data_IF_166228460485
#
_entry.id   IF_166228460485
#
_cell.length_a   1.000
_cell.length_b   1.000
_cell.length_c   1.000
_cell.angle_alpha   90.00
_cell.angle_beta   90.00
_cell.angle_gamma   90.00
#
_symmetry.space_group_name_H-M   'P 1'
#
loop_
_entity.id
_entity.type
_entity.pdbx_description
1 polymer ?
#
# COMPACT_ATOMS: atom_id res chain seq x y z
N UNK A 1 3.79 2.25 17.74
CA UNK A 1 3.22 2.54 18.95
C UNK A 1 3.14 1.51 19.83
N UNK A 2 2.96 1.70 20.91
CA UNK A 2 3.14 0.19 22.22
C UNK A 2 1.56 -0.42 21.77
N UNK A 3 1.19 -0.85 21.25
CA UNK A 3 -0.03 -1.65 21.10
C UNK A 3 -0.25 -2.80 21.35
N UNK A 4 -0.89 -3.64 22.61
CA UNK A 4 -1.27 -4.77 22.56
C UNK A 4 -1.91 -5.86 22.03
N UNK A 5 -1.95 -7.13 21.87
CA UNK A 5 -2.71 -7.94 21.23
C UNK A 5 -3.59 -7.61 21.32
N UNK A 6 -4.69 -7.52 22.19
CA UNK A 6 -6.07 -7.06 22.35
C UNK A 6 -6.71 -6.01 21.39
N UNK A 7 -5.66 -4.78 21.47
CA UNK A 7 -5.94 -3.59 20.84
C UNK A 7 -5.90 -3.95 19.48
N UNK A 8 -4.83 -4.71 18.82
CA UNK A 8 -4.66 -4.75 17.33
C UNK A 8 -6.16 -5.99 17.07
N UNK A 9 -6.12 -6.68 17.59
CA UNK A 9 -7.07 -7.99 17.40
C UNK A 9 -8.23 -7.56 18.02
N UNK A 10 -8.87 -6.79 17.65
CA UNK A 10 -10.37 -6.03 17.98
C UNK A 10 -11.24 -5.78 17.07
N UNK A 11 -12.21 -5.77 17.25
CA UNK A 11 -13.19 -5.87 16.33
C UNK A 11 -13.17 -4.25 15.83
N UNK A 12 -13.17 -3.60 17.09
CA UNK A 12 -13.15 -1.82 16.52
C UNK A 12 -11.99 -1.49 15.69
N UNK A 13 -10.55 -2.38 15.82
CA UNK A 13 -9.65 -2.56 14.70
C UNK A 13 -9.61 -2.77 13.75
N UNK A 14 -9.46 -1.65 12.30
CA UNK A 14 -9.60 -2.37 11.32
C UNK A 14 -8.32 -1.99 10.61
N UNK A 15 -8.18 -2.70 9.04
CA UNK A 15 -7.20 -2.55 8.46
C UNK A 15 -7.24 -1.76 7.30
N UNK A 16 -7.05 -0.90 6.27
CA UNK A 16 -7.15 -0.48 5.12
C UNK A 16 -5.61 -0.23 4.48
N UNK A 17 -5.27 -0.84 3.82
CA UNK A 17 -4.01 -1.28 2.91
C UNK A 17 -3.79 -1.65 1.56
N UNK A 18 -3.51 -0.69 0.69
CA UNK A 18 -3.55 -1.19 -1.12
C UNK A 18 -1.88 -0.78 -1.20
N UNK A 19 -2.65 -1.72 -2.74
CA UNK A 19 -1.06 -1.58 -3.98
C UNK A 19 -1.79 -0.61 -4.99
N UNK A 20 -0.56 -0.11 -5.58
CA UNK A 20 -1.24 0.48 -6.98
C UNK A 20 -1.25 -0.85 -8.08
N UNK A 21 -0.60 -1.84 -8.24
CA UNK A 21 -0.65 -2.71 -9.05
C UNK A 21 -0.53 -3.89 -8.31
N UNK A 22 -0.22 -5.09 -9.31
CA UNK A 22 -0.21 -6.56 -8.72
C UNK A 22 1.56 -6.77 -9.03
N UNK A 23 1.99 -7.79 -7.72
CA UNK A 23 3.47 -8.16 -8.28
C UNK A 23 3.78 -8.25 -9.09
N UNK A 24 4.70 -7.36 -9.75
CA UNK A 24 5.16 -7.60 -11.03
C UNK A 24 6.38 -9.03 -11.67
N UNK A 25 6.99 -9.55 -10.31
CA UNK A 25 7.66 -10.49 -9.83
C UNK A 25 6.86 -11.70 -10.26
N UNK A 26 6.11 -11.75 -9.64
CA UNK A 26 5.45 -13.18 -9.11
C UNK A 26 4.59 -13.41 -10.09
N UNK A 27 3.81 -12.22 -11.06
CA UNK A 27 2.99 -12.75 -11.93
C UNK A 27 3.88 -13.07 -13.19
N UNK A 28 5.12 -12.68 -13.90
CA UNK A 28 5.83 -12.86 -14.93
C UNK A 28 6.38 -14.20 -14.45
N UNK A 29 6.73 -14.78 -13.24
CA UNK A 29 7.25 -16.02 -13.10
C UNK A 29 6.07 -17.00 -13.31
N UNK A 30 4.95 -16.56 -12.48
CA UNK A 30 3.93 -17.88 -12.59
C UNK A 30 3.95 -17.94 -14.00
N UNK A 31 3.46 -17.10 -15.06
CA UNK A 31 3.80 -17.16 -16.61
C UNK A 31 4.85 -18.02 -17.06
N UNK A 32 5.66 -17.69 -16.76
CA UNK A 32 6.97 -18.54 -17.28
C UNK A 32 6.75 -20.46 -16.83
N UNK A 33 6.38 -20.27 -15.26
CA UNK A 33 6.06 -21.59 -14.97
C UNK A 33 4.71 -22.32 -15.67
N UNK A 34 4.14 -21.72 -16.03
CA UNK A 34 2.57 -22.10 -16.66
C UNK A 34 3.45 -22.73 -18.18
N UNK A 35 4.30 -22.01 -18.76
CA UNK A 35 4.56 -21.90 -20.32
C UNK A 35 5.65 -23.08 -20.05
N UNK A 36 6.49 -23.13 -19.40
CA UNK A 36 7.30 -24.34 -19.56
C UNK A 36 7.29 -25.55 -18.55
N UNK A 37 6.28 -25.34 -18.02
CA UNK A 37 6.11 -26.50 -16.89
C UNK A 37 4.89 -27.36 -16.78
N UNK A 38 3.94 -26.25 -17.50
CA UNK A 38 1.97 -26.61 -16.98
C UNK A 38 1.57 -25.70 -15.93
N UNK A 39 0.47 -25.88 -16.59
CA UNK A 39 -0.77 -24.97 -15.47
C UNK A 39 -0.77 -25.90 -13.82
N UNK A 40 -0.06 -26.88 -13.42
CA UNK A 40 -0.36 -27.47 -12.21
C UNK A 40 0.78 -27.36 -11.64
N UNK A 41 2.00 -27.01 -12.09
CA UNK A 41 3.32 -26.25 -11.24
C UNK A 41 3.62 -24.83 -11.32
N UNK A 42 2.19 -24.05 -11.33
CA UNK A 42 2.43 -22.53 -10.56
C UNK A 42 2.39 -22.77 -9.49
N UNK A 43 1.81 -24.11 -8.61
CA UNK A 43 1.63 -24.08 -7.40
C UNK A 43 0.40 -23.11 -6.37
N UNK A 44 -0.23 -23.41 -5.81
CA UNK A 44 -1.13 -23.02 -5.06
C UNK A 44 -1.55 -21.75 -4.19
N UNK A 45 -0.55 -21.03 -4.41
CA UNK A 45 -0.59 -19.91 -3.39
C UNK A 45 -0.77 -18.52 -4.51
N UNK A 46 0.10 -18.64 -6.12
CA UNK A 46 0.07 -17.57 -6.70
C UNK A 46 -1.21 -16.44 -7.21
N UNK A 47 -2.41 -17.31 -6.95
CA UNK A 47 -3.02 -16.05 -6.94
C UNK A 47 -3.48 -15.05 -5.56
N UNK A 48 -3.05 -15.75 -4.24
CA UNK A 48 -2.97 -15.04 -3.29
C UNK A 48 -1.74 -13.92 -3.19
N UNK A 49 -0.72 -14.14 -4.09
CA UNK A 49 0.34 -13.36 -4.33
C UNK A 49 0.49 -12.05 -5.43
N UNK A 50 -0.53 -12.21 -6.06
CA UNK A 50 -0.71 -11.41 -7.21
C UNK A 50 -1.96 -10.61 -7.36
N UNK A 51 -3.25 -11.06 -6.27
CA UNK A 51 -4.47 -10.46 -5.99
C UNK A 51 -4.29 -8.59 -5.97
N UNK A 52 -5.14 -7.72 -5.85
CA UNK A 52 -5.07 -6.40 -6.06
C UNK A 52 -4.96 -6.19 -3.99
N UNK A 53 -5.58 -7.33 -3.46
CA UNK A 53 -5.71 -7.43 -1.88
C UNK A 53 -4.92 -7.96 -1.85
N UNK A 54 -3.41 -8.35 -1.62
CA UNK A 54 -2.41 -9.59 -0.98
C UNK A 54 -2.07 -8.29 0.19
N UNK A 55 -2.13 -7.02 -0.02
CA UNK A 55 -1.43 -6.10 0.87
C UNK A 55 -2.18 -6.49 2.46
N UNK A 56 -3.35 -6.01 2.00
CA UNK A 56 -4.52 -6.25 3.70
C UNK A 56 -4.50 -7.46 3.86
N UNK A 57 -4.70 -8.57 2.95
CA UNK A 57 -4.61 -10.11 3.23
C UNK A 57 -3.60 -10.59 3.87
N UNK A 58 -2.14 -10.34 3.66
CA UNK A 58 -1.39 -10.67 4.24
C UNK A 58 -0.78 -10.19 5.65
N UNK A 59 -1.36 -9.19 5.75
CA UNK A 59 -1.07 -8.29 7.23
C UNK A 59 -2.91 -9.07 8.35
N UNK A 60 -3.72 -9.11 7.68
CA UNK A 60 -4.74 -9.47 8.42
C UNK A 60 -4.58 -10.92 9.19
N UNK A 61 -3.86 -11.75 8.45
CA UNK A 61 -4.26 -13.02 9.45
C UNK A 61 -3.03 -13.36 10.51
N UNK A 62 -1.54 -12.48 10.44
CA UNK A 62 -0.59 -12.59 11.53
C UNK A 62 -1.27 -11.74 12.79
N UNK A 63 -1.82 -10.62 12.27
CA UNK A 63 -2.26 -9.32 13.23
C UNK A 63 -3.43 -9.82 13.97
N UNK A 64 -4.35 -10.95 12.86
CA UNK A 64 -5.89 -11.52 13.50
C UNK A 64 -6.80 -10.01 13.53
N UNK A 65 -6.53 -9.27 12.72
CA UNK A 65 -7.22 -8.12 12.55
C UNK A 65 -8.65 -8.64 12.51
N UNK A 66 -10.12 -8.16 12.79
CA UNK A 66 -11.05 -8.52 12.94
C UNK A 66 -12.34 -7.15 12.82
N UNK A 67 -11.83 -6.08 12.60
CA UNK A 67 -12.24 -5.02 12.25
C UNK A 67 -12.48 -4.46 10.85
N UNK A 68 -12.52 -3.72 10.25
CA UNK A 68 -13.07 -3.27 8.37
C UNK A 68 -11.38 -4.05 8.19
N UNK A 69 -11.56 -4.41 7.16
CA UNK A 69 -10.38 -5.28 6.22
C UNK A 69 -10.45 -5.41 4.62
N UNK A 70 -10.38 -4.58 3.85
CA UNK A 70 -9.78 -4.45 2.29
C UNK A 70 -8.94 -3.87 2.13
N UNK A 71 -8.50 -3.89 0.78
CA UNK A 71 -7.57 -3.06 0.08
C UNK A 71 -8.41 -2.46 -0.73
N UNK A 72 -7.93 -0.95 -0.83
CA UNK A 72 -8.50 -0.12 -2.46
C UNK A 72 -7.24 -0.61 -2.88
N UNK A 73 -7.25 0.06 -4.04
CA UNK A 73 -6.71 0.42 -5.67
C UNK A 73 -7.06 1.25 -6.53
N UNK A 74 -5.88 2.27 -6.65
CA UNK A 74 -6.52 3.81 -7.34
C UNK A 74 -4.74 4.00 -7.44
N UNK A 75 -3.95 3.31 -8.49
CA UNK A 75 -2.74 3.74 -9.07
C UNK A 75 -2.34 4.43 -7.88
N UNK A 76 -0.94 5.46 -8.31
CA UNK A 76 -0.52 6.49 -7.14
C UNK A 76 -1.39 6.89 -6.21
N UNK A 77 -2.51 6.88 -5.76
CA UNK A 77 -3.12 7.88 -4.56
C UNK A 77 -3.32 6.55 -3.93
N UNK A 78 -3.16 5.06 -4.30
CA UNK A 78 -3.89 3.93 -3.03
C UNK A 78 -3.79 4.65 -1.96
N UNK A 79 -2.14 4.47 -1.16
CA UNK A 79 -2.46 4.96 0.19
C UNK A 79 -2.43 5.58 0.80
N UNK A 80 -2.89 7.24 -0.10
CA UNK A 80 -3.59 8.38 0.61
C UNK A 80 -5.42 8.30 0.36
N UNK A 81 -5.91 7.18 -0.63
CA UNK A 81 -7.45 6.78 -0.67
C UNK A 81 -6.78 5.32 0.69
N UNK A 82 -6.44 5.25 1.35
CA UNK A 82 -6.55 3.96 2.37
C UNK A 82 -6.74 4.88 3.73
N UNK A 83 -5.81 5.95 3.70
CA UNK A 83 -5.81 6.89 4.71
C UNK A 83 -6.67 7.63 4.90
N UNK A 84 -7.30 8.20 3.80
CA UNK A 84 -8.76 9.27 4.09
C UNK A 84 -9.55 8.11 4.00
N UNK A 85 -10.03 7.41 3.96
CA UNK A 85 -10.87 6.47 4.42
C UNK A 85 -11.17 5.78 5.28
N UNK A 86 -9.44 5.59 5.67
CA UNK A 86 -9.45 5.33 7.42
C UNK A 86 -10.05 6.28 8.63
N UNK A 87 -9.87 7.43 7.76
CA UNK A 87 -10.34 8.49 8.71
C UNK A 87 -12.28 8.78 8.87
N UNK A 88 -12.51 8.34 7.67
CA UNK A 88 -14.28 8.12 7.04
C UNK A 88 -14.48 7.37 8.39
N UNK A 89 -13.93 6.01 8.33
CA UNK A 89 -14.75 4.95 9.02
C UNK A 89 -14.35 5.01 10.33
N UNK A 90 -13.80 5.90 11.18
CA UNK A 90 -13.47 6.55 12.09
C UNK A 90 -14.70 7.81 12.69
N UNK A 91 -14.41 8.20 11.71
CA UNK A 91 -15.71 9.83 11.67
C UNK A 91 -17.36 9.25 11.87
N UNK A 92 -17.51 8.07 10.97
CA UNK A 92 -18.35 7.20 10.99
C UNK A 92 -18.98 6.41 12.36
N UNK A 93 -17.60 6.34 13.03
CA UNK A 93 -17.59 5.85 14.40
C UNK A 93 -17.97 4.21 13.89
N UNK A 94 -17.43 3.50 12.86
CA UNK A 94 -17.22 2.23 12.32
C UNK A 94 -16.17 1.11 12.91
N UNK A 95 -14.56 2.47 13.67
CA UNK A 95 -13.51 2.06 14.17
C UNK A 95 -13.17 3.03 14.87
N UNK A 96 -12.27 2.47 15.77
CA UNK A 96 -11.78 3.48 16.91
C UNK A 96 -10.05 3.29 16.38
N UNK A 97 -9.84 2.42 15.37
CA UNK A 97 -8.41 2.38 15.17
C UNK A 97 -8.41 1.69 13.88
N UNK A 98 -7.56 2.32 12.88
CA UNK A 98 -7.67 1.68 11.78
C UNK A 98 -5.41 1.68 11.14
N UNK A 99 -5.55 0.36 10.59
CA UNK A 99 -4.18 0.54 10.09
C UNK A 99 -4.07 0.89 9.04
N UNK A 100 -3.44 2.42 7.93
CA UNK A 100 -3.95 2.86 7.16
C UNK A 100 -2.61 2.89 6.37
N UNK A 101 -2.51 2.56 4.68
CA UNK A 101 -1.55 3.32 3.92
C UNK A 101 -1.37 2.00 2.72
N UNK A 102 -0.20 2.00 2.42
CA UNK A 102 0.14 0.78 1.50
C UNK A 102 1.58 0.60 0.87
N UNK A 103 1.74 -0.01 0.12
CA UNK A 103 3.07 -0.91 -0.37
C UNK A 103 3.30 -0.83 -1.60
N UNK A 104 4.41 -0.92 -2.16
CA UNK A 104 4.67 -0.98 -3.92
C UNK A 104 5.87 -1.91 -4.20
N UNK A 105 5.74 -2.86 -5.02
CA UNK A 105 6.90 -3.87 -5.65
C UNK A 105 7.05 -2.98 -6.62
N UNK A 106 8.25 -3.06 -7.13
CA UNK A 106 8.92 -2.99 -8.36
C UNK A 106 9.71 -3.92 -8.97
N UNK A 107 9.59 -4.02 -10.22
CA UNK A 107 9.36 -5.30 -11.26
C UNK A 107 9.98 -4.50 -12.84
N UNK A 108 10.91 -5.35 -13.77
CA UNK A 108 11.57 -4.28 -14.47
C UNK A 108 10.64 -4.38 -15.53
N UNK A 109 9.05 -4.97 -15.70
CA UNK A 109 8.39 -5.21 -16.47
C UNK A 109 7.02 -3.72 -16.31
N UNK A 110 6.97 -3.52 -15.19
CA UNK A 110 6.34 -2.28 -14.76
C UNK A 110 6.98 -1.13 -14.98
N UNK A 111 8.46 -1.39 -14.89
CA UNK A 111 9.44 -0.30 -15.01
C UNK A 111 9.30 0.34 -16.75
N UNK A 112 9.28 -1.28 -17.42
CA UNK A 112 9.42 -0.95 -18.98
C UNK A 112 8.37 -0.40 -20.03
N UNK A 113 6.97 -0.87 -18.84
CA UNK A 113 5.75 -0.06 -19.15
C UNK A 113 5.82 0.93 -19.50
N UNK A 114 6.30 2.20 -17.81
CA UNK A 114 6.33 3.11 -17.73
C UNK A 114 7.31 3.96 -18.51
N UNK A 115 8.43 3.27 -18.98
CA UNK A 115 9.16 3.77 -20.09
C UNK A 115 8.83 3.86 -21.09
N UNK A 116 8.27 2.80 -21.72
CA UNK A 116 6.94 2.79 -22.65
C UNK A 116 6.53 3.87 -23.08
N UNK A 117 5.90 4.51 -22.29
CA UNK A 117 4.74 5.68 -22.12
C UNK A 117 5.30 6.79 -22.24
N UNK A 118 7.05 7.20 -21.78
CA UNK A 118 7.64 8.19 -21.64
C UNK A 118 7.43 9.24 -20.27
N UNK A 119 7.30 8.02 -19.49
CA UNK A 119 6.91 8.75 -17.97
C UNK A 119 8.41 8.59 -16.99
N UNK A 120 9.02 7.90 -17.58
CA UNK A 120 10.34 7.98 -16.45
C UNK A 120 11.56 8.68 -16.77
N UNK A 121 12.53 9.42 -15.90
CA UNK A 121 13.69 10.67 -16.17
C UNK A 121 14.46 9.25 -16.94
N UNK A 122 15.05 10.65 -18.19
CA UNK A 122 16.12 9.86 -18.57
C UNK A 122 17.40 10.92 -19.20
N UNK A 123 17.26 11.73 -18.68
CA UNK A 123 18.17 13.16 -18.83
C UNK A 123 19.58 12.89 -18.09
N UNK A 124 19.22 12.41 -17.05
CA UNK A 124 20.05 12.54 -16.03
C UNK A 124 20.44 10.63 -15.58
N UNK A 125 20.82 9.65 -16.47
CA UNK A 125 21.16 8.64 -16.37
C UNK A 125 22.86 9.08 -16.45
N UNK A 126 23.37 9.84 -16.47
CA UNK A 126 24.63 9.99 -16.53
C UNK A 126 24.92 10.59 -14.45
N UNK A 127 24.23 10.73 -13.97
CA UNK A 127 24.32 11.52 -12.60
C UNK A 127 22.61 10.96 -12.38
N UNK A 128 22.33 9.51 -11.25
CA UNK A 128 21.13 9.38 -11.09
C UNK A 128 20.94 9.18 -10.40
N UNK A 129 21.95 10.38 -8.84
CA UNK A 129 21.53 10.72 -7.86
C UNK A 129 20.54 11.93 -8.08
N UNK A 130 20.76 12.60 -8.94
CA UNK A 130 20.07 13.33 -9.55
C UNK A 130 18.52 13.53 -9.89
N UNK A 131 18.48 12.34 -10.39
CA UNK A 131 17.37 12.04 -11.58
C UNK A 131 15.96 11.88 -10.82
N UNK A 132 15.63 11.76 -9.56
CA UNK A 132 14.63 11.70 -8.56
C UNK A 132 14.50 13.48 -8.28
N UNK A 133 13.64 14.43 -8.52
CA UNK A 133 13.08 15.71 -8.51
C UNK A 133 11.58 16.32 -8.80
N UNK A 134 11.16 15.50 -7.74
CA UNK A 134 9.94 16.00 -7.79
C UNK A 134 9.25 17.70 -7.40
N UNK A 135 8.57 18.03 -8.31
CA UNK A 135 8.53 19.42 -7.99
C UNK A 135 9.54 20.64 -8.82
N UNK A 136 10.44 19.85 -9.07
CA UNK A 136 11.87 20.77 -9.86
C UNK A 136 11.41 21.05 -11.24
N UNK A 137 11.68 22.07 -11.55
CA UNK A 137 11.14 23.13 -12.81
C UNK A 137 12.14 22.11 -14.18
N UNK A 138 13.19 21.30 -14.01
CA UNK A 138 13.77 20.87 -14.60
C UNK A 138 13.97 19.30 -15.11
N UNK A 139 12.80 18.63 -13.87
CA UNK A 139 12.27 17.41 -13.99
C UNK A 139 11.72 17.00 -15.39
N UNK A 140 12.32 15.63 -15.57
CA UNK A 140 12.28 14.98 -16.75
C UNK A 140 11.27 13.58 -17.03
N UNK A 141 10.46 12.98 -15.96
CA UNK A 141 10.26 11.61 -15.13
C UNK A 141 10.67 12.04 -13.95
N UNK A 142 9.83 10.30 -13.54
CA UNK A 142 9.63 9.81 -12.28
C UNK A 142 10.82 8.42 -12.34
N UNK A 143 11.61 8.12 -11.03
CA UNK A 143 12.41 7.18 -10.88
C UNK A 143 11.35 6.28 -10.45
N UNK A 144 11.32 5.30 -10.22
CA UNK A 144 10.50 3.79 -9.55
C UNK A 144 11.17 3.68 -8.58
N UNK A 145 10.18 3.45 -7.55
CA UNK A 145 11.20 2.85 -6.30
C UNK A 145 10.15 1.97 -6.05
N UNK A 146 10.58 1.56 -4.85
CA UNK A 146 9.77 0.20 -3.93
C UNK A 146 10.19 0.79 -2.21
N UNK A 147 8.47 0.51 -1.81
CA UNK A 147 8.81 0.70 0.19
C UNK A 147 6.74 0.39 0.16
N UNK A 148 6.46 0.87 1.27
CA UNK A 148 6.01 0.59 2.08
C UNK A 148 5.78 1.45 3.43
N UNK A 149 3.97 1.88 3.73
CA UNK A 149 4.37 3.15 4.26
C UNK A 149 3.12 2.54 5.22
N UNK A 150 2.70 2.55 6.52
CA UNK A 150 1.35 2.46 7.43
C UNK A 150 1.35 3.38 8.72
N UNK A 151 0.28 3.59 8.51
CA UNK A 151 0.02 5.05 9.87
C UNK A 151 -1.03 4.19 10.69
N UNK A 152 -1.23 4.50 11.88
CA UNK A 152 -2.08 4.05 13.09
C UNK A 152 -3.01 5.04 12.84
N UNK A 153 -3.98 5.21 12.00
CA UNK A 153 -4.98 6.54 12.10
C UNK A 153 -6.13 5.92 13.47
N UNK A 154 -6.43 6.78 14.23
CA UNK A 154 -7.07 6.80 15.67
C UNK A 154 -7.89 7.83 15.79
N UNK A 155 -9.09 7.33 16.54
CA UNK A 155 -9.72 8.49 17.52
C UNK A 155 -9.49 9.32 18.49
N UNK A 156 -9.47 10.38 18.61
CA UNK A 156 -8.45 11.15 19.20
C UNK A 156 -8.77 10.70 21.02
N UNK A 157 -9.86 10.47 21.58
CA UNK A 157 -10.38 10.00 22.55
C UNK A 157 -9.79 8.95 22.99
N UNK A 158 -9.75 7.39 22.45
CA UNK A 158 -9.43 6.61 22.25
C UNK A 158 -8.18 6.40 22.37
N UNK A 159 -6.69 7.87 21.68
CA UNK A 159 -5.71 7.73 21.82
C UNK A 159 -4.59 7.88 22.66
N UNK A 160 -5.82 9.03 23.35
CA UNK A 160 -5.61 9.98 24.92
C UNK A 160 -5.56 9.02 25.90
N UNK A 161 -6.44 8.33 25.89
CA UNK A 161 -7.14 7.24 26.56
C UNK A 161 -6.17 6.16 27.21
N UNK A 162 -5.22 5.70 25.85
CA UNK A 162 -3.87 5.25 26.31
C UNK A 162 -3.16 5.76 25.88
N UNK A 163 -2.71 7.27 26.81
CA UNK A 163 -1.29 7.95 26.39
C UNK A 163 -0.71 7.65 24.76
N UNK A 164 -0.97 7.20 23.94
CA UNK A 164 -0.59 7.28 22.47
C UNK A 164 0.09 8.66 22.22
N UNK A 165 1.38 8.68 21.62
CA UNK A 165 1.92 9.46 21.34
C UNK A 165 1.46 10.52 19.93
N UNK A 166 0.60 11.17 19.64
CA UNK A 166 -0.10 11.83 18.54
C UNK A 166 0.74 12.47 17.71
N UNK A 167 1.42 11.96 16.61
CA UNK A 167 2.16 13.20 15.51
C UNK A 167 1.58 13.80 14.83
N UNK A 168 -0.05 13.68 14.40
CA UNK A 168 -0.66 14.67 13.68
C UNK A 168 -1.86 14.46 13.84
N UNK A 169 -2.72 15.69 13.34
CA UNK A 169 -4.59 15.41 12.92
C UNK A 169 -4.74 15.23 11.63
N UNK A 170 -5.44 14.36 11.43
CA UNK A 170 -6.25 14.58 9.77
C UNK A 170 -7.27 15.30 9.79
N UNK A 171 -7.11 16.44 9.21
CA UNK A 171 -8.16 17.40 9.21
C UNK A 171 -9.08 17.47 8.30
N UNK A 172 -8.77 16.82 7.23
CA UNK A 172 -9.46 17.01 5.82
C UNK A 172 -8.88 16.02 5.03
N UNK A 173 -9.85 15.26 4.06
CA UNK A 173 -9.64 14.56 3.01
C UNK A 173 -10.64 14.81 1.73
N UNK A 174 -10.19 14.97 0.53
CA UNK A 174 -10.68 14.56 -0.75
C UNK A 174 -10.69 14.10 -1.57
N UNK A 175 -11.13 13.50 -2.43
CA UNK A 175 -10.98 12.76 -3.83
C UNK A 175 -11.58 12.68 -5.08
N UNK A 176 -11.01 13.02 -6.38
CA UNK A 176 -12.16 13.14 -7.08
C UNK A 176 -12.30 12.25 -8.27
#
# INVERSE_FOLDING_TARGET
GELSEDQVSNIRTGLVMGSGGVSGEMFTETIDVMRDRGIKRAGPYRVTQIMASTVSACLATPYKIKGTNYSISSACATSAHCIGHAMELIQMGKQDMVFAGGSEDMHWSMAGMFDAMGALSSKYNDTPTLASRAYDADRDGFVPGVGAGCLVVEELEHALARGAKIYAEITGYGAT
#
